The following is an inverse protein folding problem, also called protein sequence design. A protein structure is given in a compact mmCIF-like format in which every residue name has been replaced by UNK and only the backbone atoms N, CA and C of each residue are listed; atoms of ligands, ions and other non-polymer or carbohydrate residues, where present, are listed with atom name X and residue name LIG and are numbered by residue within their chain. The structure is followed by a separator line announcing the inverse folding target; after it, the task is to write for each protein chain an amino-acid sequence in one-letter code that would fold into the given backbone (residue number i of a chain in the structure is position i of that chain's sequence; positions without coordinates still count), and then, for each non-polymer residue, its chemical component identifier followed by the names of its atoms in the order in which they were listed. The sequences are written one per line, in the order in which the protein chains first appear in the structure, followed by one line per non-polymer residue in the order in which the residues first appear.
data_IF_935688486439
#
_entry.id   IF_935688486439
#
_cell.length_a   1.000
_cell.length_b   1.000
_cell.length_c   1.000
_cell.angle_alpha   90.00
_cell.angle_beta   90.00
_cell.angle_gamma   90.00
#
_symmetry.space_group_name_H-M   'P 1'
#
loop_
_entity.id
_entity.type
_entity.pdbx_description
1 polymer ?
#
# COMPACT_ATOMS: atom_id res chain seq x y z
N UNK A 1 -10.16 11.25 -8.70
CA UNK A 1 -9.30 10.30 -8.07
C UNK A 1 -7.87 10.23 -8.62
N UNK A 2 -7.05 9.94 -7.85
CA UNK A 2 -5.96 9.83 -8.23
C UNK A 2 -5.65 8.89 -9.97
N UNK A 3 -4.73 9.40 -10.56
CA UNK A 3 -4.85 8.53 -11.60
C UNK A 3 -3.31 8.00 -11.89
N UNK A 4 -2.03 8.75 -11.55
CA UNK A 4 -0.98 8.58 -11.56
C UNK A 4 -0.21 8.85 -10.42
N UNK A 5 0.88 8.04 -10.03
CA UNK A 5 1.81 7.91 -9.17
C UNK A 5 2.01 9.35 -8.53
N UNK A 6 2.38 10.57 -9.73
CA UNK A 6 2.42 11.84 -9.02
C UNK A 6 1.17 12.38 -8.53
N UNK A 7 0.16 12.23 -8.84
CA UNK A 7 -1.34 12.46 -8.40
C UNK A 7 -1.31 11.42 -6.38
N UNK A 8 -0.99 10.72 -6.46
CA UNK A 8 -0.94 9.65 -5.22
C UNK A 8 -0.02 10.59 -4.04
N UNK A 9 1.17 11.03 -4.85
CA UNK A 9 2.20 11.43 -3.93
C UNK A 9 2.10 12.98 -3.60
N UNK A 10 1.34 14.07 -4.17
CA UNK A 10 1.03 15.32 -4.05
C UNK A 10 -0.46 15.06 -3.53
N UNK A 11 -0.92 14.17 -3.34
CA UNK A 11 -2.02 13.90 -2.27
C UNK A 11 -1.79 13.69 -0.94
N UNK A 12 -0.39 12.88 -0.96
CA UNK A 12 0.23 12.57 0.27
C UNK A 12 0.89 13.43 1.04
N UNK A 13 1.23 14.47 0.43
CA UNK A 13 1.78 15.84 0.78
C UNK A 13 0.79 16.48 1.29
N UNK A 14 -0.34 17.11 0.53
CA UNK A 14 -1.34 17.97 0.88
C UNK A 14 -2.28 17.61 1.94
N UNK A 15 -2.46 16.41 2.08
CA UNK A 15 -3.08 16.01 3.20
C UNK A 15 -2.11 15.45 4.64
N UNK A 16 -0.75 15.44 4.50
CA UNK A 16 -0.14 15.77 5.33
C UNK A 16 -0.42 14.28 5.64
N UNK A 17 -0.44 12.83 5.51
CA UNK A 17 -0.89 11.61 5.51
C UNK A 17 0.56 11.25 6.08
N UNK A 18 0.22 10.60 7.39
CA UNK A 18 0.99 10.05 8.33
C UNK A 18 1.20 8.64 7.80
N UNK A 19 0.41 7.81 7.37
CA UNK A 19 0.30 6.26 7.18
C UNK A 19 -0.32 6.14 5.81
N UNK A 20 0.42 5.04 5.04
CA UNK A 20 -0.50 4.49 4.43
C UNK A 20 -0.58 3.16 4.21
N UNK A 21 -2.15 2.11 4.20
CA UNK A 21 -2.64 1.57 4.27
C UNK A 21 -2.67 0.40 2.72
N UNK A 22 -1.60 -0.60 2.29
CA UNK A 22 -1.87 -1.43 2.11
C UNK A 22 -3.10 -2.19 1.95
N UNK A 23 -3.91 -2.80 0.94
CA UNK A 23 -4.92 -3.82 1.10
C UNK A 23 -5.22 -4.53 -0.31
N UNK A 24 -5.57 -5.62 -0.47
CA UNK A 24 -5.36 -6.66 -1.16
C UNK A 24 -6.17 -7.80 -0.30
N UNK A 25 -6.90 -8.38 -0.70
CA UNK A 25 -7.44 -9.55 -1.51
C UNK A 25 -6.72 -11.06 -1.44
N UNK A 26 -7.47 -11.82 -0.51
CA UNK A 26 -6.56 -12.83 -0.34
C UNK A 26 -7.68 -14.03 -1.10
N UNK A 27 -7.33 -15.28 -1.53
CA UNK A 27 -7.95 -15.92 -2.43
C UNK A 27 -9.74 -16.97 -2.41
N UNK A 28 -9.75 -16.20 -0.59
CA UNK A 28 -10.98 -16.50 -0.17
C UNK A 28 -11.80 -15.52 0.21
N UNK A 29 -11.60 -14.47 -0.66
CA UNK A 29 -11.95 -13.14 -0.54
C UNK A 29 -11.98 -12.16 0.43
N UNK A 30 -11.07 -12.80 1.50
CA UNK A 30 -10.62 -11.55 2.67
C UNK A 30 -9.84 -10.45 2.74
N UNK A 31 -10.26 -9.41 3.14
CA UNK A 31 -9.57 -8.20 3.04
C UNK A 31 -8.59 -7.95 3.72
N UNK A 32 -7.10 -8.10 3.56
CA UNK A 32 -5.79 -7.99 4.13
C UNK A 32 -5.18 -6.48 3.83
N UNK A 33 -4.43 -5.77 5.12
CA UNK A 33 -3.52 -5.01 5.11
C UNK A 33 -2.66 -4.88 5.78
N UNK A 34 -1.27 -4.02 5.17
CA UNK A 34 -0.63 -3.94 5.80
C UNK A 34 -0.11 -2.19 6.41
N UNK A 35 0.06 -1.59 7.17
CA UNK A 35 -0.53 -0.44 7.51
C UNK A 35 1.31 -0.03 7.71
N UNK A 36 2.16 1.06 6.38
CA UNK A 36 3.28 1.74 6.72
C UNK A 36 3.37 3.02 7.37
N UNK A 37 4.42 3.98 8.17
CA UNK A 37 4.28 5.22 7.61
C UNK A 37 5.13 5.48 6.77
N UNK A 38 4.43 7.05 6.46
CA UNK A 38 4.54 7.55 5.12
C UNK A 38 6.14 7.68 5.30
N UNK A 39 7.42 7.88 5.52
CA UNK A 39 8.74 7.76 6.13
C UNK A 39 9.01 6.09 4.81
N UNK A 40 8.10 5.03 4.96
CA UNK A 40 8.48 3.85 4.24
C UNK A 40 7.66 3.90 3.22
N UNK A 41 7.19 4.74 2.42
CA UNK A 41 6.33 5.10 0.94
C UNK A 41 7.16 5.85 0.06
N UNK A 42 7.10 5.60 -0.94
CA UNK A 42 7.62 6.11 -1.94
C UNK A 42 7.26 5.38 -3.17
N UNK A 43 7.93 6.76 -4.39
CA UNK A 43 7.39 6.31 -5.95
C UNK A 43 7.63 4.68 -6.13
N UNK A 44 8.78 3.99 -5.34
CA UNK A 44 9.19 2.41 -6.14
C UNK A 44 8.24 1.75 -5.87
N UNK A 45 7.75 1.94 -4.71
CA UNK A 45 6.73 1.36 -4.21
C UNK A 45 5.53 0.72 -5.45
N UNK A 46 5.18 1.65 -6.24
CA UNK A 46 4.40 1.40 -7.31
C UNK A 46 5.16 0.44 -8.27
N UNK A 47 6.15 -0.14 -8.50
CA UNK A 47 7.43 -0.77 -9.38
C UNK A 47 7.14 -1.62 -8.71
N UNK A 48 8.03 -2.09 -7.45
CA UNK A 48 8.80 -2.97 -7.10
C UNK A 48 8.06 -3.67 -6.30
N UNK A 49 6.98 -2.64 -5.55
CA UNK A 49 5.99 -3.50 -4.68
C UNK A 49 6.33 -3.55 -2.92
N UNK A 50 5.40 -4.07 -2.08
CA UNK A 50 5.82 -4.11 -0.82
C UNK A 50 5.69 -5.62 -0.06
N UNK A 51 7.16 -5.71 0.16
CA UNK A 51 7.50 -7.14 0.31
C UNK A 51 6.42 -7.41 2.30
N UNK A 52 5.81 -8.28 2.36
CA UNK A 52 5.07 -8.96 3.21
C UNK A 52 5.70 -10.56 3.08
N UNK A 53 5.15 -11.30 4.60
CA UNK A 53 4.89 -12.75 4.81
C UNK A 53 3.73 -13.19 4.20
N UNK A 54 4.01 -13.93 3.10
CA UNK A 54 2.36 -14.38 2.36
C UNK A 54 2.32 -15.85 2.83
N UNK A 55 3.40 -16.48 3.80
CA UNK A 55 3.14 -18.19 4.65
C UNK A 55 1.95 -17.92 5.25
N UNK A 56 1.62 -16.06 6.08
CA UNK A 56 0.75 -16.00 7.08
C UNK A 56 -0.69 -15.92 6.37
N UNK A 57 -0.89 -15.95 5.08
CA UNK A 57 -2.12 -15.57 4.15
C UNK A 57 -2.72 -16.89 4.60
N UNK A 58 -3.91 -17.27 4.22
CA UNK A 58 -4.56 -18.71 4.27
C UNK A 58 -5.20 -18.92 2.98
N UNK A 59 -4.32 -20.01 2.32
CA UNK A 59 -4.08 -20.59 0.90
C UNK A 59 -2.81 -20.06 -0.31
N UNK A 60 -2.58 -19.54 0.38
CA UNK A 60 -0.78 -18.98 -0.37
C UNK A 60 0.40 -19.55 -0.01
#
# INVERSE_FOLDING_TARGET
MAKTVADVMKMVKENEVKFVDFRFTDTRGKEQHVTVPVSHFDEDKFTSGHAFDGSSVAGW
#
